data_IF_869949512642
#
_entry.id   IF_869949512642
#
_cell.length_a   1.000
_cell.length_b   1.000
_cell.length_c   1.000
_cell.angle_alpha   90.00
_cell.angle_beta   90.00
_cell.angle_gamma   90.00
#
_symmetry.space_group_name_H-M   'P 1'
#
loop_
_entity.id
_entity.type
_entity.pdbx_description
1 polymer ?
#
# COMPACT_ATOMS: atom_id res chain seq x y z
N UNK A 1 -11.20 32.47 24.42
CA UNK A 1 -10.82 31.07 24.56
C UNK A 1 -9.95 30.70 23.30
N UNK A 2 -8.06 31.68 23.15
CA UNK A 2 -7.25 32.09 22.43
C UNK A 2 -6.64 30.82 22.01
N UNK A 3 -6.27 29.97 21.02
CA UNK A 3 -5.22 28.69 20.95
C UNK A 3 -3.80 29.60 20.86
N UNK A 4 -2.92 29.71 21.67
CA UNK A 4 -1.40 30.07 21.21
C UNK A 4 -1.16 29.18 20.36
N UNK A 5 -1.04 30.31 19.06
CA UNK A 5 -0.09 29.20 18.14
C UNK A 5 1.32 28.88 18.91
N UNK A 6 1.34 27.23 19.16
CA UNK A 6 2.39 27.17 19.73
C UNK A 6 3.70 27.57 18.62
N UNK A 7 4.39 28.21 18.38
CA UNK A 7 5.34 28.52 17.99
C UNK A 7 6.82 28.31 17.81
N UNK A 8 7.01 26.40 17.18
CA UNK A 8 8.48 25.80 17.55
C UNK A 8 9.07 26.70 17.06
N UNK A 9 10.49 27.21 17.88
CA UNK A 9 11.74 28.08 17.45
C UNK A 9 12.79 27.25 16.38
N UNK A 10 12.81 28.11 15.28
CA UNK A 10 13.74 27.47 14.61
C UNK A 10 14.91 26.73 14.35
N UNK A 11 15.63 26.92 15.59
CA UNK A 11 16.49 26.30 16.09
C UNK A 11 16.51 24.82 16.99
N UNK A 12 14.89 24.62 17.66
CA UNK A 12 14.81 23.24 17.94
C UNK A 12 14.16 22.61 16.74
N UNK A 13 13.06 23.20 15.47
CA UNK A 13 12.71 22.58 14.38
C UNK A 13 14.13 21.76 13.61
N UNK A 14 15.28 22.60 13.64
CA UNK A 14 16.33 22.23 13.13
C UNK A 14 16.97 21.21 13.67
N UNK A 15 17.06 20.58 15.10
CA UNK A 15 17.44 20.09 15.53
C UNK A 15 16.51 18.72 15.59
N UNK A 16 15.14 18.87 15.79
CA UNK A 16 14.18 17.73 15.37
C UNK A 16 14.67 17.05 13.96
N UNK A 17 14.56 17.20 12.86
CA UNK A 17 14.66 17.23 11.92
C UNK A 17 16.02 16.65 11.35
N UNK A 18 17.39 17.00 12.25
CA UNK A 18 19.20 16.21 12.45
C UNK A 18 18.48 15.47 12.84
N UNK A 19 17.76 15.11 13.91
CA UNK A 19 17.24 14.03 14.62
C UNK A 19 16.87 12.59 14.03
N UNK A 20 15.56 13.10 13.66
CA UNK A 20 15.03 12.20 12.94
C UNK A 20 15.90 11.79 11.61
N UNK A 21 16.51 12.82 10.68
CA UNK A 21 17.24 11.94 9.59
C UNK A 21 18.45 11.44 9.96
N UNK A 22 19.21 11.10 11.59
CA UNK A 22 19.86 10.43 11.86
C UNK A 22 19.33 9.24 12.92
N UNK A 23 18.55 9.13 13.01
CA UNK A 23 17.58 8.14 13.25
C UNK A 23 17.38 7.34 11.80
N UNK A 24 17.04 7.84 10.64
CA UNK A 24 16.94 7.35 9.09
C UNK A 24 18.19 6.75 9.07
N UNK A 25 19.45 7.41 8.54
CA UNK A 25 20.49 6.97 8.49
C UNK A 25 20.74 5.86 8.84
N UNK A 26 20.41 5.83 10.59
CA UNK A 26 21.14 4.56 11.30
C UNK A 26 19.93 3.49 11.05
N UNK A 27 18.73 3.44 10.54
CA UNK A 27 18.09 2.66 10.16
C UNK A 27 18.42 1.84 8.47
N UNK A 28 18.62 3.10 7.62
CA UNK A 28 19.29 2.32 6.66
C UNK A 28 20.46 1.83 6.96
N UNK A 29 21.52 1.89 7.96
CA UNK A 29 22.62 1.34 7.68
C UNK A 29 22.03 -0.32 8.40
N UNK A 30 21.32 -0.90 8.62
CA UNK A 30 21.12 -1.50 9.61
C UNK A 30 20.08 -2.92 8.45
N UNK A 31 19.99 -2.82 8.05
CA UNK A 31 19.07 -3.65 6.74
C UNK A 31 20.25 -4.58 5.82
N UNK A 32 19.59 -5.75 5.82
CA UNK A 32 20.28 -6.65 5.08
C UNK A 32 20.36 -6.84 3.27
N UNK A 33 20.98 -7.92 2.60
CA UNK A 33 21.68 -7.33 1.08
C UNK A 33 20.83 -6.84 0.30
N UNK A 34 21.50 -5.76 -0.59
CA UNK A 34 20.77 -4.88 -1.74
C UNK A 34 19.76 -5.22 -2.49
N UNK A 35 18.82 -6.36 -2.33
CA UNK A 35 17.71 -6.85 -3.12
C UNK A 35 15.99 -6.20 -2.43
N UNK A 36 16.46 -6.12 -1.10
CA UNK A 36 15.08 -5.31 -0.24
C UNK A 36 14.43 -4.21 -0.87
N UNK A 37 14.68 -3.23 -1.48
CA UNK A 37 14.49 -2.16 -2.02
C UNK A 37 13.76 -2.15 -3.44
N UNK A 38 13.25 -3.10 -4.38
CA UNK A 38 12.69 -3.33 -5.23
C UNK A 38 11.26 -4.37 -5.58
N UNK A 39 10.44 -3.81 -6.04
CA UNK A 39 9.67 -4.93 -6.30
C UNK A 39 10.54 -6.04 -7.27
N UNK A 40 9.26 -7.20 -7.17
CA UNK A 40 10.27 -8.66 -7.90
C UNK A 40 8.64 -9.22 -8.15
N UNK A 41 9.00 -9.78 -9.28
CA UNK A 41 7.53 -10.32 -10.40
C UNK A 41 7.19 -11.86 -9.56
N UNK A 42 5.76 -12.12 -9.52
CA UNK A 42 5.83 -13.26 -8.68
C UNK A 42 6.44 -14.65 -9.77
N UNK A 43 5.88 -15.59 -8.98
CA UNK A 43 6.33 -16.85 -9.67
C UNK A 43 5.19 -17.05 -10.85
N UNK A 44 5.62 -17.96 -11.80
CA UNK A 44 4.81 -18.29 -12.95
C UNK A 44 3.63 -19.12 -12.76
N UNK A 45 2.37 -18.22 -13.17
CA UNK A 45 1.44 -18.58 -12.71
C UNK A 45 0.71 -17.96 -11.90
N UNK A 46 0.98 -17.24 -11.15
CA UNK A 46 0.44 -16.06 -10.07
C UNK A 46 1.09 -15.07 -10.54
N UNK A 47 -0.38 -14.38 -9.87
CA UNK A 47 -0.52 -12.66 -10.13
C UNK A 47 -0.57 -12.09 -8.60
N UNK A 48 0.22 -10.25 -9.14
CA UNK A 48 0.47 -9.75 -7.54
C UNK A 48 -0.01 -8.35 -7.37
N UNK A 49 -0.29 -8.42 -6.40
CA UNK A 49 -1.42 -7.43 -6.08
C UNK A 49 -0.50 -6.70 -5.11
N UNK A 50 0.08 -5.55 -5.65
CA UNK A 50 0.41 -3.79 -4.85
C UNK A 50 -0.35 -3.39 -4.51
N UNK A 51 -0.77 -2.98 -2.74
CA UNK A 51 -1.94 -2.20 -2.74
C UNK A 51 -1.44 -1.01 -1.09
N UNK A 52 -1.46 0.06 -1.71
CA UNK A 52 -0.75 1.50 -0.76
C UNK A 52 -2.10 2.42 -0.44
N UNK A 53 -2.01 3.10 0.64
CA UNK A 53 -2.63 4.02 1.39
C UNK A 53 -1.81 5.48 0.98
N UNK A 54 -2.76 6.71 0.33
CA UNK A 54 -2.16 7.96 0.84
C UNK A 54 -3.42 8.78 1.98
N UNK A 55 -2.85 9.31 3.14
CA UNK A 55 -4.05 10.19 3.73
C UNK A 55 -4.11 11.26 3.54
N UNK A 56 -4.61 12.16 3.22
CA UNK A 56 -4.92 13.48 2.42
C UNK A 56 -5.13 14.47 3.83
N UNK A 57 -4.13 15.63 4.52
CA UNK A 57 -4.44 16.09 5.86
C UNK A 57 -5.88 16.99 5.68
N UNK A 58 -6.38 17.91 4.10
CA UNK A 58 -7.03 18.94 4.32
C UNK A 58 -8.65 18.22 4.21
N UNK A 59 -8.72 17.09 3.57
CA UNK A 59 -9.81 16.95 3.09
C UNK A 59 -10.82 15.10 3.77
N UNK A 60 -10.51 14.74 5.02
CA UNK A 60 -10.59 14.04 5.30
C UNK A 60 -10.79 12.67 4.66
N UNK A 61 -9.99 12.89 3.66
CA UNK A 61 -9.88 11.45 2.48
C UNK A 61 -8.33 11.33 2.44
N UNK A 62 -8.75 9.71 2.10
CA UNK A 62 -7.51 8.94 1.67
C UNK A 62 -7.92 8.32 0.40
N UNK A 63 -6.56 8.66 -0.20
CA UNK A 63 -5.93 7.63 -1.35
C UNK A 63 -6.16 6.17 -1.50
N UNK A 64 -6.61 5.21 -2.02
CA UNK A 64 -6.29 3.96 -2.21
C UNK A 64 -5.17 3.52 -3.80
N UNK A 65 -3.79 2.73 -4.00
CA UNK A 65 -3.60 2.37 -4.72
C UNK A 65 -3.45 0.97 -4.56
N UNK A 66 -4.08 0.77 -6.34
CA UNK A 66 -3.88 -0.64 -6.28
C UNK A 66 -3.37 -1.14 -7.66
N UNK A 67 -2.06 -2.05 -7.77
CA UNK A 67 -1.20 -2.38 -8.68
C UNK A 67 -1.53 -3.97 -8.89
N UNK A 68 -1.86 -4.43 -10.04
CA UNK A 68 -2.17 -6.32 -10.42
C UNK A 68 -1.16 -6.49 -11.67
N UNK A 69 -0.52 -6.93 -11.44
CA UNK A 69 0.79 -7.61 -12.35
C UNK A 69 1.33 -9.41 -12.53
N UNK A 70 1.53 -9.71 -13.39
CA UNK A 70 1.47 -11.12 -13.77
C UNK A 70 3.34 -11.31 -13.48
N UNK A 71 3.48 -12.87 -13.61
CA UNK A 71 4.96 -13.00 -13.62
C UNK A 71 6.39 -11.91 -15.04
N UNK A 72 5.29 -11.79 -15.67
CA UNK A 72 6.08 -10.72 -16.82
C UNK A 72 6.45 -9.81 -16.41
N UNK A 73 5.96 -9.04 -15.39
CA UNK A 73 5.74 -7.64 -14.91
C UNK A 73 4.85 -7.05 -15.71
N UNK A 74 3.83 -7.20 -16.46
CA UNK A 74 3.03 -7.14 -17.13
C UNK A 74 1.86 -6.53 -16.66
N UNK A 75 1.08 -5.37 -16.69
CA UNK A 75 -0.23 -4.86 -15.89
C UNK A 75 -1.36 -5.48 -16.38
N UNK A 76 -1.86 -6.21 -15.18
CA UNK A 76 -3.21 -6.53 -15.45
C UNK A 76 -4.11 -5.24 -15.15
N UNK A 77 -4.38 -4.53 -14.07
CA UNK A 77 -4.48 -3.22 -14.02
C UNK A 77 -4.23 -2.35 -12.73
N UNK A 78 -4.62 -1.24 -13.11
CA UNK A 78 -3.73 -0.33 -12.31
C UNK A 78 -4.96 0.40 -11.84
N UNK A 79 -5.49 0.76 -10.47
CA UNK A 79 -6.28 1.47 -10.27
C UNK A 79 -5.93 2.98 -8.93
N UNK A 80 -6.88 3.92 -8.74
CA UNK A 80 -6.64 5.03 -8.24
C UNK A 80 -8.07 5.22 -7.57
N UNK A 81 -8.10 5.11 -6.51
CA UNK A 81 -9.26 5.27 -5.61
C UNK A 81 -9.35 6.43 -4.40
N UNK A 82 -10.90 7.33 -4.48
CA UNK A 82 -10.71 8.51 -2.90
C UNK A 82 -11.38 7.58 -1.86
N UNK A 83 -11.08 7.71 -0.84
CA UNK A 83 -12.14 7.22 -0.06
C UNK A 83 -12.32 8.79 1.02
N UNK A 84 -13.61 8.60 1.51
CA UNK A 84 -13.89 9.72 2.19
C UNK A 84 -14.15 8.83 3.62
N UNK A 85 -14.08 9.93 4.58
CA UNK A 85 -14.76 9.90 6.28
C UNK A 85 -14.12 8.31 6.80
N UNK A 86 -12.59 8.26 6.22
CA UNK A 86 -11.42 7.34 6.82
C UNK A 86 -10.52 8.50 7.65
N UNK A 87 -10.44 8.05 8.93
CA UNK A 87 -9.79 8.88 9.88
C UNK A 87 -8.44 8.02 10.04
N UNK A 88 -8.70 6.52 10.43
CA UNK A 88 -7.60 5.51 10.83
C UNK A 88 -6.61 5.40 10.32
N UNK A 89 -5.22 5.37 10.28
CA UNK A 89 -4.91 5.32 9.15
C UNK A 89 -4.11 3.68 9.16
N UNK A 90 -4.83 2.59 10.16
CA UNK A 90 -4.63 1.12 10.18
C UNK A 90 -6.45 0.68 9.52
N UNK A 91 -7.45 1.58 9.48
CA UNK A 91 -8.52 1.43 9.17
C UNK A 91 -8.75 1.45 7.26
N UNK A 92 -7.85 2.17 6.77
CA UNK A 92 -7.63 2.87 5.46
C UNK A 92 -6.58 1.61 4.86
N UNK A 93 -5.52 0.86 5.57
CA UNK A 93 -4.55 0.11 5.41
C UNK A 93 -5.77 -1.25 4.89
N UNK A 94 -6.23 -1.74 6.31
CA UNK A 94 -7.45 -3.09 5.70
C UNK A 94 -8.43 -2.55 5.07
N UNK A 95 -8.68 -1.39 4.58
CA UNK A 95 -9.66 -1.49 3.77
C UNK A 95 -8.98 -1.22 2.09
N UNK A 96 -8.06 -0.82 1.82
CA UNK A 96 -7.22 -1.08 0.45
C UNK A 96 -7.21 -2.50 0.43
N UNK A 97 -6.71 -3.13 1.73
CA UNK A 97 -6.19 -4.61 0.80
C UNK A 97 -7.94 -5.21 0.52
N UNK A 98 -8.90 -5.30 1.27
CA UNK A 98 -9.98 -5.22 1.11
C UNK A 98 -10.49 -4.82 -0.59
N UNK A 99 -10.53 -3.73 -0.71
CA UNK A 99 -10.63 -2.81 -2.22
C UNK A 99 -9.84 -4.03 -2.94
N UNK A 100 -8.99 -4.35 -2.89
CA UNK A 100 -8.04 -4.81 -3.55
C UNK A 100 -8.12 -6.12 -3.97
N UNK A 101 -8.72 -6.93 -3.29
CA UNK A 101 -9.62 -8.57 -2.75
C UNK A 101 -10.73 -7.87 -3.90
N UNK A 102 -11.59 -7.44 -3.68
CA UNK A 102 -13.15 -6.85 -4.13
C UNK A 102 -12.70 -6.89 -5.99
N UNK A 103 -11.38 -6.06 -6.11
CA UNK A 103 -11.15 -6.14 -7.57
C UNK A 103 -10.65 -7.38 -8.48
N UNK A 104 -9.61 -7.99 -7.56
CA UNK A 104 -9.47 -9.35 -8.03
C UNK A 104 -10.04 -10.32 -7.97
N UNK A 105 -11.17 -10.45 -7.68
CA UNK A 105 -12.46 -11.35 -7.13
C UNK A 105 -13.03 -11.93 -8.61
N UNK A 106 -13.67 -10.74 -9.03
CA UNK A 106 -14.40 -11.33 -10.42
C UNK A 106 -13.18 -11.45 -11.46
N UNK A 107 -12.00 -11.53 -11.52
CA UNK A 107 -11.32 -11.87 -12.84
C UNK A 107 -10.95 -13.28 -12.38
N UNK A 108 -11.27 -13.86 -11.61
CA UNK A 108 -11.12 -15.09 -11.94
C UNK A 108 -9.50 -16.12 -11.88
N UNK A 109 -9.24 -15.15 -11.07
CA UNK A 109 -7.77 -15.36 -10.29
C UNK A 109 -7.47 -16.52 -9.46
N UNK A 110 -6.50 -17.68 -9.84
CA UNK A 110 -6.74 -18.94 -9.07
C UNK A 110 -5.49 -18.78 -8.08
N UNK A 111 -4.48 -18.02 -8.42
CA UNK A 111 -3.15 -17.74 -7.24
C UNK A 111 -2.73 -15.86 -7.40
N UNK A 112 -3.17 -15.85 -6.50
CA UNK A 112 -2.81 -14.10 -5.89
C UNK A 112 -1.86 -14.03 -4.64
N UNK A 113 -0.91 -13.09 -5.08
CA UNK A 113 -0.02 -12.54 -3.43
C UNK A 113 -0.15 -10.72 -3.62
N UNK A 114 -0.94 -10.84 -2.16
CA UNK A 114 -1.19 -9.28 -2.02
C UNK A 114 0.78 -8.88 -1.34
N UNK A 115 1.01 -7.28 -1.86
CA UNK A 115 1.54 -7.02 -1.12
C UNK A 115 1.10 -5.57 -0.45
N UNK A 116 1.87 -5.25 0.66
CA UNK A 116 1.35 -4.09 1.22
C UNK A 116 2.79 -3.69 1.93
N UNK A 117 3.05 -2.50 2.36
CA UNK A 117 4.05 -2.26 2.87
C UNK A 117 3.98 -1.36 4.54
N UNK A 118 2.60 -2.00 4.60
CA UNK A 118 2.20 -2.17 6.17
C UNK A 118 2.31 -3.37 6.69
N UNK A 119 4.15 -3.41 7.43
CA UNK A 119 4.12 -5.26 8.55
C UNK A 119 3.20 -5.21 9.08
N UNK A 120 2.85 -4.74 10.01
CA UNK A 120 1.54 -4.49 10.76
C UNK A 120 0.12 -5.12 10.28
N UNK A 121 -0.22 -4.81 9.27
CA UNK A 121 -1.40 -5.09 8.62
C UNK A 121 -1.07 -6.93 8.18
N UNK A 122 0.07 -6.86 7.60
CA UNK A 122 0.27 -8.19 6.99
C UNK A 122 0.52 -9.36 8.13
N UNK A 123 1.15 -8.75 9.40
CA UNK A 123 0.97 -9.75 10.28
C UNK A 123 -0.11 -9.71 11.03
N UNK A 124 -1.34 -8.48 11.17
CA UNK A 124 -2.50 -9.43 11.39
C UNK A 124 -3.34 -10.33 10.64
N UNK A 125 -3.49 -9.60 9.30
CA UNK A 125 -4.26 -11.21 8.77
C UNK A 125 -3.11 -12.45 8.26
N UNK A 126 -2.15 -12.39 8.36
CA UNK A 126 -1.10 -13.86 8.81
C UNK A 126 -1.22 -14.57 10.01
N UNK A 127 -2.14 -13.88 11.27
CA UNK A 127 -2.23 -14.48 12.45
C UNK A 127 -3.11 -15.21 12.63
N UNK A 128 -3.03 -16.55 13.20
CA UNK A 128 -4.53 -17.30 13.55
C UNK A 128 -5.23 -17.21 14.55
N UNK A 129 -4.36 -16.08 15.56
CA UNK A 129 -5.37 -15.58 16.43
C UNK A 129 -6.84 -15.09 16.11
N UNK A 130 -7.57 -14.97 16.70
CA UNK A 130 -9.00 -14.27 16.94
C UNK A 130 -8.12 -12.88 17.41
N UNK A 131 -8.15 -12.13 15.92
CA UNK A 131 -8.22 -10.19 16.36
C UNK A 131 -8.96 -10.03 17.66
N UNK A 132 -8.00 -9.24 18.64
CA UNK A 132 -9.31 -8.45 19.72
C UNK A 132 -9.06 -7.28 18.89
N UNK A 133 -8.59 -6.65 18.11
CA UNK A 133 -8.85 -5.10 17.79
C UNK A 133 -9.68 -4.65 17.73
N UNK A 134 -9.85 -3.61 17.55
CA UNK A 134 -11.05 -2.99 16.93
C UNK A 134 -11.47 -3.01 15.39
N UNK A 135 -10.39 -3.48 14.92
CA UNK A 135 -10.66 -3.80 13.41
C UNK A 135 -10.64 -5.26 13.26
N UNK A 136 -10.81 -6.34 14.05
CA UNK A 136 -10.95 -7.52 14.35
C UNK A 136 -12.10 -7.80 13.34
N UNK A 137 -13.28 -7.35 13.04
CA UNK A 137 -13.80 -7.84 11.40
C UNK A 137 -13.72 -7.59 10.41
N UNK A 138 -12.81 -6.36 10.23
CA UNK A 138 -12.08 -6.25 8.73
C UNK A 138 -10.98 -7.34 8.80
N UNK A 139 -10.34 -7.54 9.42
CA UNK A 139 -9.29 -8.63 9.45
C UNK A 139 -10.12 -10.19 8.87
N UNK A 140 -11.27 -10.04 9.50
CA UNK A 140 -12.16 -11.67 9.34
C UNK A 140 -12.57 -11.41 7.86
N UNK A 141 -13.18 -10.14 7.71
CA UNK A 141 -13.66 -10.08 5.93
C UNK A 141 -12.33 -10.59 5.10
N UNK A 142 -10.85 -9.91 5.48
CA UNK A 142 -10.24 -10.20 4.12
C UNK A 142 -10.20 -10.92 4.35
N UNK A 143 -9.65 -12.05 5.37
CA UNK A 143 -9.18 -13.59 5.26
C UNK A 143 -10.56 -14.42 4.91
N UNK A 144 -11.86 -13.80 4.78
CA UNK A 144 -12.65 -14.70 4.36
C UNK A 144 -12.98 -14.33 2.91
N UNK A 145 -12.19 -13.37 2.33
CA UNK A 145 -12.65 -12.82 0.84
C UNK A 145 -11.32 -13.72 0.56
N UNK A 146 -10.54 -13.65 0.62
CA UNK A 146 -8.82 -14.80 0.65
C UNK A 146 -8.96 -16.03 0.50
N UNK A 147 -10.00 -16.41 1.04
CA UNK A 147 -10.71 -18.03 0.96
C UNK A 147 -10.98 -18.16 -0.37
N UNK A 148 -11.73 -17.24 -0.76
CA UNK A 148 -13.06 -17.73 -2.12
C UNK A 148 -11.53 -17.67 -3.26
N UNK A 149 -10.24 -17.31 -3.13
CA UNK A 149 -9.20 -17.55 -4.27
C UNK A 149 -8.31 -19.08 -4.00
N UNK A 150 -8.42 -19.68 -4.78
CA UNK A 150 -7.60 -21.15 -4.91
C UNK A 150 -6.50 -21.59 -3.84
N UNK A 151 -5.80 -19.90 -4.30
CA UNK A 151 -4.60 -19.66 -3.55
C UNK A 151 -3.85 -18.26 -2.84
N UNK A 152 -4.19 -17.79 -1.70
CA UNK A 152 -3.86 -16.58 -1.83
C UNK A 152 -3.13 -16.18 -0.73
N UNK A 153 -2.21 -15.22 -0.72
CA UNK A 153 -1.35 -15.38 0.34
C UNK A 153 -1.34 -13.60 0.56
N UNK A 154 -0.92 -12.96 1.73
CA UNK A 154 -0.60 -11.74 1.63
C UNK A 154 1.22 -11.26 2.28
N UNK A 155 2.08 -10.49 1.85
CA UNK A 155 2.87 -10.23 2.52
C UNK A 155 3.64 -9.10 2.50
N UNK A 156 5.16 -8.38 3.40
CA UNK A 156 5.15 -7.44 3.48
C UNK A 156 6.10 -6.95 2.16
N UNK A 157 6.10 -6.03 1.18
CA UNK A 157 7.01 -5.44 0.94
C UNK A 157 7.59 -4.03 0.99
N UNK A 158 8.67 -3.43 0.80
CA UNK A 158 9.32 -2.39 1.32
C UNK A 158 8.64 -0.98 0.90
N UNK A 159 8.52 -0.40 1.40
CA UNK A 159 8.22 1.24 0.94
C UNK A 159 8.53 1.78 -0.27
N UNK A 160 9.62 0.87 -1.30
CA UNK A 160 10.74 1.59 -2.41
C UNK A 160 10.33 0.13 -3.25
N UNK A 161 9.71 -1.16 -3.03
CA UNK A 161 9.29 -2.07 -3.52
C UNK A 161 7.86 -1.61 -3.94
N UNK A 162 7.25 -1.07 -3.20
CA UNK A 162 5.40 -0.40 -3.62
C UNK A 162 5.46 0.51 -3.81
N UNK A 163 6.43 1.45 -4.13
CA UNK A 163 6.68 3.04 -4.80
C UNK A 163 5.02 3.08 -6.08
N UNK A 164 4.88 2.49 -6.90
CA UNK A 164 3.85 2.41 -7.88
C UNK A 164 2.18 2.34 -7.36
N UNK A 165 2.42 1.31 -6.10
CA UNK A 165 0.61 1.18 -5.37
C UNK A 165 0.88 2.88 -4.53
N UNK A 166 1.92 3.37 -4.48
CA UNK A 166 1.94 4.65 -3.75
C UNK A 166 1.81 5.89 -4.57
N UNK A 167 2.20 5.43 -5.85
CA UNK A 167 2.02 6.87 -7.23
C UNK A 167 0.03 7.11 -7.05
N UNK A 168 -0.18 5.97 -7.31
CA UNK A 168 -1.66 5.37 -7.48
C UNK A 168 -2.63 6.22 -5.93
N UNK A 169 -2.15 5.90 -4.81
CA UNK A 169 -2.66 6.28 -4.13
C UNK A 169 -2.99 7.70 -4.07
N UNK A 170 -1.15 8.40 -4.52
CA UNK A 170 -1.66 10.14 -4.44
C UNK A 170 -2.15 10.52 -5.46
N UNK A 171 -2.39 9.73 -6.73
CA UNK A 171 -3.16 10.26 -7.74
C UNK A 171 -4.76 10.31 -7.06
N UNK A 172 -5.42 9.51 -6.09
CA UNK A 172 -6.46 9.67 -5.91
C UNK A 172 -6.55 11.17 -5.12
N UNK A 173 -6.24 12.14 -4.49
CA UNK A 173 -6.11 13.62 -4.64
C UNK A 173 -6.83 13.96 -5.50
N UNK A 174 -6.49 13.88 -7.07
CA UNK A 174 -6.91 14.63 -8.16
C UNK A 174 -8.18 13.92 -8.76
N UNK A 175 -8.67 12.78 -7.98
CA UNK A 175 -10.07 12.51 -8.65
C UNK A 175 -11.27 12.00 -7.60
N UNK A 176 -11.98 11.91 -8.32
CA UNK A 176 -13.24 12.54 -7.61
C UNK A 176 -13.92 11.14 -6.45
N UNK A 177 -13.54 9.78 -7.11
CA UNK A 177 -14.07 8.51 -6.89
C UNK A 177 -12.82 7.67 -7.17
N UNK A 178 -13.03 7.26 -8.81
CA UNK A 178 -12.29 5.71 -9.00
C UNK A 178 -12.05 5.91 -10.60
N UNK A 179 -10.79 5.44 -10.87
CA UNK A 179 -9.85 5.65 -12.21
C UNK A 179 -9.29 4.24 -12.17
N UNK A 180 -9.91 3.61 -13.08
CA UNK A 180 -8.81 2.24 -13.26
C UNK A 180 -8.49 2.11 -14.68
N UNK A 181 -7.17 1.64 -14.88
CA UNK A 181 -6.82 1.38 -16.20
C UNK A 181 -6.32 0.01 -16.33
N UNK A 182 -7.20 -0.35 -17.31
CA UNK A 182 -7.11 -1.97 -18.01
C UNK A 182 -5.92 -2.09 -18.76
N UNK A 183 -4.96 -2.82 -18.44
CA UNK A 183 -3.58 -3.27 -19.56
C UNK A 183 -2.46 -2.48 -18.99
N UNK A 184 -2.87 -1.22 -18.40
CA UNK A 184 -1.92 0.38 -18.49
C UNK A 184 -1.94 0.44 -17.17
N UNK A 185 -0.74 2.15 -17.33
CA UNK A 185 -1.10 3.07 -16.01
C UNK A 185 -0.69 4.34 -16.01
N UNK A 186 -1.23 5.35 -15.40
CA UNK A 186 -0.79 6.46 -15.45
C UNK A 186 0.42 7.13 -15.48
N UNK A 187 0.59 8.13 -16.07
CA UNK A 187 1.81 8.07 -16.41
C UNK A 187 2.90 8.75 -15.30
N UNK A 188 2.34 9.27 -14.25
CA UNK A 188 2.65 9.51 -12.96
C UNK A 188 3.40 7.80 -11.96
N UNK A 189 3.23 7.14 -12.92
CA UNK A 189 3.89 5.82 -12.02
C UNK A 189 4.55 4.86 -13.36
N UNK A 190 4.81 5.52 -14.37
CA UNK A 190 5.47 4.76 -15.66
C UNK A 190 6.78 4.85 -15.23
N UNK A 191 7.49 5.72 -15.00
CA UNK A 191 8.90 5.64 -14.62
C UNK A 191 9.22 4.60 -13.59
N UNK A 192 8.29 3.99 -11.91
CA UNK A 192 8.41 3.20 -11.59
C UNK A 192 8.01 1.71 -11.94
N UNK A 193 6.84 1.63 -12.53
CA UNK A 193 6.97 0.54 -13.41
C UNK A 193 7.84 0.13 -14.12
N UNK A 194 8.13 1.18 -15.20
CA UNK A 194 9.05 0.58 -15.91
C UNK A 194 10.70 -0.38 -15.46
N UNK A 195 11.18 0.28 -14.15
CA UNK A 195 11.95 0.13 -13.29
C UNK A 195 12.10 -0.91 -12.88
N UNK A 196 10.96 -1.14 -12.33
CA UNK A 196 10.70 -2.52 -11.78
C UNK A 196 10.55 -3.66 -13.09
N UNK A 197 10.38 -3.73 -14.15
CA UNK A 197 10.17 -4.56 -15.59
C UNK A 197 11.53 -5.10 -16.06
N UNK A 198 12.77 -4.21 -15.96
CA UNK A 198 14.34 -4.37 -16.29
C UNK A 198 14.86 -5.85 -15.78
N UNK A 199 14.53 -6.54 -15.36
CA UNK A 199 14.81 -7.74 -14.90
C UNK A 199 14.77 -8.91 -15.35
#
# INVERSE_FOLDING_TARGET
MIHEDVVIPALQAAEAALSTHKTHLQALASQGPRNAYRWVAPEHGFLKLNVDVAVFANQISSGVGLLLRNSKAEIIFSTSKKENDVNDPIEIEMLAILRGLRFCFPLGISHLVIESDSLLMVNEVQSDSISRSLQGNMVQQIKQLMLRFPCCSIQHNSRLGNGAAHGLAKLAWNIDDLITWGGSCPDCIEQVVWSDSML
#
